data_IF_952114431707
#
_entry.id   IF_952114431707
#
_cell.length_a   1.000
_cell.length_b   1.000
_cell.length_c   1.000
_cell.angle_alpha   90.00
_cell.angle_beta   90.00
_cell.angle_gamma   90.00
#
_symmetry.space_group_name_H-M   'P 1'
#
loop_
_entity.id
_entity.type
_entity.pdbx_description
1 polymer ?
#
# COMPACT_ATOMS: atom_id res chain seq x y z
N UNK A 1 -27.30 -7.56 13.76
CA UNK A 1 -25.59 -7.84 13.21
C UNK A 1 -25.93 -7.30 12.17
N UNK A 2 -25.12 -5.92 11.92
CA UNK A 2 -24.78 -5.31 10.39
C UNK A 2 -23.43 -6.18 10.03
N UNK A 3 -23.68 -7.25 9.50
CA UNK A 3 -22.43 -7.92 8.84
C UNK A 3 -21.82 -6.44 7.99
N UNK A 4 -20.46 -6.26 8.18
CA UNK A 4 -20.05 -5.17 7.06
C UNK A 4 -19.61 -5.69 5.81
N UNK A 5 -20.27 -6.89 5.34
CA UNK A 5 -19.97 -7.52 4.36
C UNK A 5 -20.91 -6.39 3.04
N UNK A 6 -21.88 -5.88 3.52
CA UNK A 6 -22.37 -5.02 3.04
C UNK A 6 -21.51 -3.45 2.51
N UNK A 7 -20.24 -3.05 2.64
CA UNK A 7 -19.52 -2.23 2.37
C UNK A 7 -18.70 -2.41 1.02
N UNK A 8 -19.28 -3.10 0.00
CA UNK A 8 -18.85 -2.88 -1.13
C UNK A 8 -18.86 -1.58 -1.96
N UNK A 9 -19.66 -0.62 -1.02
CA UNK A 9 -19.45 0.67 -2.08
C UNK A 9 -17.93 1.69 -1.81
N UNK A 10 -17.37 0.99 -1.42
CA UNK A 10 -15.71 1.83 -1.67
C UNK A 10 -15.14 1.28 -2.91
N UNK A 11 -15.34 1.97 -3.86
CA UNK A 11 -14.80 1.73 -5.66
C UNK A 11 -13.56 1.55 -5.55
N UNK A 12 -13.07 2.45 -4.75
CA UNK A 12 -11.52 2.73 -5.20
C UNK A 12 -10.43 1.66 -4.52
N UNK A 13 -11.30 1.02 -3.09
CA UNK A 13 -11.25 -0.17 -2.09
C UNK A 13 -11.24 -1.90 -2.50
N UNK A 14 -10.30 -2.35 -2.64
CA UNK A 14 -10.36 -4.06 -2.33
C UNK A 14 -10.67 -4.20 -0.50
N UNK A 15 -11.70 -4.62 -0.36
CA UNK A 15 -11.66 -4.71 0.65
C UNK A 15 -11.69 -6.43 1.07
N UNK A 16 -10.94 -6.76 2.41
CA UNK A 16 -10.58 -8.41 2.53
C UNK A 16 -11.04 -8.40 4.02
N UNK A 17 -12.03 -9.50 5.22
CA UNK A 17 -12.73 -9.72 5.61
C UNK A 17 -12.04 -10.76 6.64
N UNK A 18 -11.96 -11.14 7.55
CA UNK A 18 -11.52 -12.49 8.61
C UNK A 18 -10.22 -12.68 8.83
N UNK A 19 -9.92 -13.19 9.45
CA UNK A 19 -8.94 -13.81 9.87
C UNK A 19 -7.65 -13.82 8.46
N UNK A 20 -7.27 -13.03 7.73
CA UNK A 20 -6.56 -12.41 7.18
C UNK A 20 -4.65 -11.90 7.62
N UNK A 21 -3.87 -12.38 6.55
CA UNK A 21 -2.79 -11.65 6.52
C UNK A 21 -2.00 -10.45 5.97
N UNK A 22 -1.55 -9.35 6.89
CA UNK A 22 -1.17 -8.43 6.23
C UNK A 22 0.10 -8.79 5.03
N UNK A 23 -0.56 -8.50 3.93
CA UNK A 23 0.97 -8.63 3.00
C UNK A 23 2.61 -7.74 3.51
N UNK A 24 2.05 -6.53 3.79
CA UNK A 24 3.53 -6.04 4.02
C UNK A 24 4.21 -6.17 5.27
N UNK A 25 3.08 -7.10 6.01
CA UNK A 25 4.23 -7.39 7.60
C UNK A 25 4.30 -8.72 6.65
N UNK A 26 4.13 -9.87 5.56
CA UNK A 26 4.45 -10.77 5.83
C UNK A 26 5.83 -10.62 4.55
N UNK A 27 5.66 -9.75 3.82
CA UNK A 27 7.08 -9.05 2.78
C UNK A 27 7.96 -8.66 4.00
N UNK A 28 7.73 -8.25 5.18
CA UNK A 28 8.81 -7.45 5.40
C UNK A 28 9.54 -8.97 6.29
N UNK A 29 8.59 -10.17 6.71
CA UNK A 29 9.34 -10.97 7.33
C UNK A 29 10.15 -12.07 6.89
N UNK A 30 9.70 -12.00 5.29
CA UNK A 30 10.37 -13.06 4.43
C UNK A 30 11.86 -12.28 3.63
N UNK A 31 12.05 -10.83 3.79
CA UNK A 31 12.89 -9.71 2.98
C UNK A 31 14.44 -10.47 3.13
N UNK A 32 15.11 -11.42 4.19
CA UNK A 32 16.47 -11.24 4.38
C UNK A 32 16.60 -12.80 4.32
N UNK A 33 14.74 -13.26 4.13
CA UNK A 33 14.67 -15.50 4.02
C UNK A 33 15.44 -15.90 3.18
N UNK A 34 16.28 -16.58 3.16
CA UNK A 34 16.61 -17.96 2.08
C UNK A 34 15.28 -18.15 1.12
N UNK A 35 15.25 -18.31 0.29
CA UNK A 35 14.48 -18.69 -1.01
C UNK A 35 13.84 -20.61 -0.67
N UNK A 36 14.76 -21.29 -0.02
CA UNK A 36 14.25 -22.73 0.56
C UNK A 36 13.79 -22.86 1.69
N UNK A 37 13.17 -21.65 2.17
CA UNK A 37 12.32 -21.82 3.60
C UNK A 37 11.23 -21.59 3.04
N UNK A 38 10.45 -22.01 3.83
CA UNK A 38 8.70 -21.76 3.76
C UNK A 38 8.22 -20.43 4.60
N UNK A 39 7.83 -19.56 3.21
CA UNK A 39 7.15 -18.05 3.66
C UNK A 39 6.52 -18.15 4.92
N UNK A 40 7.08 -16.97 5.95
CA UNK A 40 6.35 -16.87 6.73
C UNK A 40 4.89 -15.86 6.30
N UNK A 41 3.87 -16.41 7.40
CA UNK A 41 2.68 -15.48 7.58
C UNK A 41 3.24 -13.98 8.28
N UNK A 42 2.28 -13.17 7.25
CA UNK A 42 2.64 -11.91 7.98
C UNK A 42 1.78 -11.67 8.90
N UNK A 43 1.61 -10.36 9.75
CA UNK A 43 1.03 -10.18 11.21
C UNK A 43 -0.55 -10.06 10.60
N UNK A 44 -1.16 -10.79 11.41
CA UNK A 44 -3.03 -11.42 11.29
C UNK A 44 -3.66 -9.93 11.51
N UNK A 45 -4.49 -9.80 10.58
CA UNK A 45 -5.81 -8.88 11.05
C UNK A 45 -6.79 -9.38 11.01
N UNK A 46 -8.02 -8.47 10.94
CA UNK A 46 -9.36 -9.14 10.65
C UNK A 46 -10.48 -8.95 9.87
N UNK A 47 -9.74 -7.63 8.70
CA UNK A 47 -10.34 -6.95 7.46
C UNK A 47 -8.35 -5.90 7.51
N UNK A 48 -9.02 -5.94 5.83
CA UNK A 48 -7.89 -5.06 4.86
C UNK A 48 -8.44 -4.99 3.69
N UNK A 49 -8.05 -3.49 3.55
CA UNK A 49 -8.68 -2.12 2.65
C UNK A 49 -7.27 -2.54 1.60
N UNK A 50 -6.69 -2.71 0.26
CA UNK A 50 -6.11 -2.36 -0.64
C UNK A 50 -6.98 -1.64 -1.96
N UNK A 51 -5.94 -0.21 -1.86
CA UNK A 51 -6.11 0.59 -3.08
C UNK A 51 -6.20 -0.23 -4.48
N UNK A 52 -7.11 -0.62 -5.18
CA UNK A 52 -7.46 -1.19 -6.43
C UNK A 52 -6.64 -0.57 -7.26
N UNK A 53 -6.51 1.00 -7.37
CA UNK A 53 -6.68 1.89 -8.43
C UNK A 53 -4.91 2.18 -8.57
N UNK A 54 -4.89 1.75 -7.37
CA UNK A 54 -2.83 2.06 -6.85
C UNK A 54 -1.84 1.01 -7.62
N UNK A 55 -1.15 2.07 -8.26
CA UNK A 55 0.30 1.14 -8.52
C UNK A 55 0.95 0.09 -7.73
N UNK A 56 1.28 0.39 -6.61
CA UNK A 56 1.76 -0.70 -5.86
C UNK A 56 0.79 -1.21 -4.92
N UNK A 57 -0.65 -0.90 -5.25
CA UNK A 57 -1.71 -2.09 -4.09
C UNK A 57 -1.35 -1.44 -2.98
N UNK A 58 -1.54 -0.52 -2.56
CA UNK A 58 -1.11 0.12 -1.30
C UNK A 58 -2.50 -0.59 -0.18
N UNK A 59 -2.05 -1.01 0.78
CA UNK A 59 -2.67 -1.18 2.30
C UNK A 59 -3.21 -0.33 3.18
N UNK A 60 -3.61 0.46 1.94
CA UNK A 60 -4.23 1.49 2.84
C UNK A 60 -5.02 1.56 3.99
N UNK A 61 -5.82 0.69 4.37
CA UNK A 61 -7.09 0.45 5.78
C UNK A 61 -6.41 -0.89 5.81
N UNK A 62 -6.27 -1.14 7.58
CA UNK A 62 -6.17 -2.42 8.14
C UNK A 62 -6.83 -2.22 9.24
N UNK A 63 -7.68 -3.45 9.64
CA UNK A 63 -8.00 -3.57 10.89
C UNK A 63 -7.66 -4.90 12.07
N UNK A 64 -8.01 -4.35 13.67
CA UNK A 64 -7.90 -5.53 14.36
C UNK A 64 -8.99 -4.69 15.14
N UNK A 65 -9.49 -6.26 15.06
CA UNK A 65 -10.42 -6.75 16.88
C UNK A 65 -10.27 -7.19 17.83
N UNK A 66 -10.19 -6.41 19.06
CA UNK A 66 -9.59 -7.12 20.16
C UNK A 66 -11.20 -7.72 20.67
N UNK A 67 -11.76 -9.11 20.39
CA UNK A 67 -12.16 -9.86 20.94
C UNK A 67 -13.73 -9.49 20.50
N UNK A 68 -14.80 -10.00 21.13
CA UNK A 68 -16.42 -10.11 21.33
C UNK A 68 -16.93 -8.69 22.40
N UNK A 69 -18.02 -9.80 22.30
CA UNK A 69 -18.47 -9.39 23.94
C UNK A 69 -18.60 -10.83 24.52
N UNK A 70 -18.09 -10.56 26.27
CA UNK A 70 -17.94 -9.37 27.04
C UNK A 70 -16.49 -8.89 26.58
N UNK A 71 -16.19 -7.46 26.84
CA UNK A 71 -15.36 -6.86 26.49
C UNK A 71 -13.70 -7.61 26.95
N UNK A 72 -13.47 -7.06 26.24
CA UNK A 72 -11.51 -8.02 26.38
C UNK A 72 -10.99 -7.36 27.37
N UNK A 73 -10.13 -8.24 28.24
CA UNK A 73 -8.98 -7.62 29.29
C UNK A 73 -8.29 -6.90 28.93
N UNK A 74 -8.08 -5.55 29.50
CA UNK A 74 -7.12 -4.24 28.72
C UNK A 74 -5.84 -4.71 28.14
N UNK A 75 -5.13 -5.91 28.16
CA UNK A 75 -4.25 -6.19 28.14
C UNK A 75 -3.93 -6.78 26.31
N UNK A 76 -5.52 -7.13 25.96
CA UNK A 76 -5.78 -7.82 24.65
C UNK A 76 -5.88 -6.36 23.58
N UNK A 77 -6.38 -5.21 24.19
CA UNK A 77 -6.95 -4.49 24.11
C UNK A 77 -5.65 -3.86 23.57
N UNK A 78 -4.47 -3.43 24.59
CA UNK A 78 -3.40 -3.28 24.25
C UNK A 78 -1.55 -3.36 23.20
N UNK A 79 -2.35 -4.81 23.35
CA UNK A 79 -1.40 -5.73 22.52
C UNK A 79 -2.43 -6.05 20.76
N UNK A 80 -3.26 -5.81 21.02
CA UNK A 80 -3.40 -6.19 19.14
C UNK A 80 -3.44 -4.61 18.67
N UNK A 81 -3.72 -3.02 19.88
CA UNK A 81 -3.55 -1.87 18.82
C UNK A 81 -1.76 -1.50 18.81
N UNK A 82 -0.80 -2.43 19.42
CA UNK A 82 0.46 -2.81 19.13
C UNK A 82 0.79 -3.12 18.21
N UNK A 83 -0.01 -4.19 17.76
CA UNK A 83 0.23 -5.16 16.31
C UNK A 83 -0.29 -4.16 15.65
N UNK A 84 -1.01 -3.36 15.21
CA UNK A 84 -1.83 -2.36 14.63
C UNK A 84 -0.72 -1.94 13.87
N UNK A 85 -0.55 -1.22 14.72
CA UNK A 85 1.10 -0.24 14.58
C UNK A 85 2.06 -0.39 14.04
N UNK A 86 2.60 -2.13 14.01
CA UNK A 86 3.43 -2.53 13.29
C UNK A 86 3.19 -2.97 12.24
N UNK A 87 1.82 -3.53 11.98
CA UNK A 87 0.88 -3.92 10.49
C UNK A 87 1.28 -2.21 9.92
N UNK A 88 0.64 -1.10 10.41
CA UNK A 88 0.75 -0.12 9.75
C UNK A 88 2.08 0.72 9.41
N UNK A 89 2.92 0.37 10.17
CA UNK A 89 4.60 0.62 9.94
C UNK A 89 4.96 -0.20 8.76
N UNK A 90 4.76 -1.60 8.74
CA UNK A 90 5.16 -2.41 7.86
C UNK A 90 4.82 -1.61 6.81
N UNK A 91 3.50 -1.46 6.01
CA UNK A 91 2.61 -1.14 5.19
C UNK A 91 3.95 0.15 4.81
N UNK A 92 4.04 1.35 5.81
CA UNK A 92 4.43 2.38 5.09
C UNK A 92 5.72 2.03 4.31
N UNK A 93 6.76 1.38 5.21
CA UNK A 93 8.18 1.07 4.62
C UNK A 93 7.93 0.35 3.25
N UNK A 94 7.19 -0.74 3.42
CA UNK A 94 7.27 -1.36 2.01
C UNK A 94 6.76 -0.11 0.93
N UNK A 95 6.15 0.51 0.77
CA UNK A 95 5.94 1.30 0.09
C UNK A 95 7.13 2.62 -0.07
N UNK A 96 7.59 2.88 1.12
CA UNK A 96 9.10 3.71 1.11
C UNK A 96 10.44 3.15 -0.10
N UNK A 97 10.14 1.71 0.03
CA UNK A 97 11.59 0.33 -0.42
C UNK A 97 10.58 0.82 -1.62
N UNK A 98 9.45 0.51 -1.93
CA UNK A 98 9.04 0.14 -3.59
C UNK A 98 9.00 1.75 -4.21
N UNK A 99 9.10 2.67 -3.66
CA UNK A 99 9.28 4.21 -3.85
C UNK A 99 10.81 4.85 -3.71
N UNK A 100 11.70 3.96 -3.71
CA UNK A 100 13.22 4.70 -2.88
C UNK A 100 13.78 5.31 -3.84
N UNK A 101 13.27 6.10 -5.06
CA UNK A 101 13.67 6.75 -6.19
C UNK A 101 12.85 7.97 -6.24
N UNK A 102 11.31 8.34 -5.73
CA UNK A 102 10.60 9.34 -5.74
C UNK A 102 11.02 10.20 -4.34
N UNK A 103 11.18 11.43 -4.44
CA UNK A 103 11.62 12.50 -3.57
C UNK A 103 10.93 12.23 -1.78
N UNK A 104 12.13 12.28 -1.58
CA UNK A 104 11.66 11.88 0.41
C UNK A 104 10.75 12.47 0.77
N UNK A 105 10.50 14.04 0.64
CA UNK A 105 9.22 14.95 0.67
C UNK A 105 8.06 14.34 0.33
N UNK A 106 7.81 13.87 -0.76
CA UNK A 106 6.53 13.26 -1.37
C UNK A 106 6.16 11.94 -0.39
N UNK A 107 7.55 10.84 -0.71
CA UNK A 107 7.18 9.68 -0.15
C UNK A 107 6.82 9.84 1.37
N UNK A 108 7.37 10.56 2.12
CA UNK A 108 6.82 10.78 3.41
C UNK A 108 5.74 11.44 3.83
N UNK A 109 5.13 12.26 2.95
CA UNK A 109 4.34 12.67 2.70
C UNK A 109 2.78 11.97 2.93
N UNK A 110 2.97 10.44 2.38
CA UNK A 110 1.55 9.27 2.86
C UNK A 110 1.52 8.68 3.92
N UNK A 111 0.23 8.74 4.48
CA UNK A 111 -0.45 8.29 5.14
C UNK A 111 -1.05 6.72 5.31
N UNK A 112 -1.64 5.92 6.49
CA UNK A 112 -2.13 5.00 6.25
C UNK A 112 -3.24 5.08 7.82
N UNK A 113 -4.40 4.09 7.32
CA UNK A 113 -5.33 3.74 8.14
C UNK A 113 -5.35 2.72 9.12
N UNK A 114 -5.72 2.87 10.03
CA UNK A 114 -5.74 1.48 11.12
C UNK A 114 -7.27 1.64 12.16
N UNK A 115 -8.27 0.52 12.00
CA UNK A 115 -8.86 1.01 12.87
C UNK A 115 -8.78 -0.65 13.89
N UNK A 116 -9.16 -0.22 14.80
CA UNK A 116 -9.24 -0.34 16.66
C UNK A 116 -10.05 -0.75 17.12
N UNK A 117 -11.04 -1.85 17.13
CA UNK A 117 -12.31 -2.44 17.62
C UNK A 117 -12.63 -3.31 18.65
N UNK A 118 -13.38 -2.72 19.93
CA UNK A 118 -13.34 -3.71 21.12
C UNK A 118 -15.01 -3.45 21.41
N UNK A 119 -15.75 -4.44 21.97
CA UNK A 119 -16.89 -4.38 22.21
C UNK A 119 -17.50 -3.28 21.37
N UNK A 120 -18.46 -2.20 22.23
CA UNK A 120 -18.73 -1.43 20.65
C UNK A 120 -17.89 -0.11 20.66
N UNK A 121 -16.85 -0.20 21.02
CA UNK A 121 -15.85 0.95 20.66
C UNK A 121 -15.20 0.57 19.34
N UNK A 122 -14.89 1.62 18.47
CA UNK A 122 -14.27 1.88 17.40
C UNK A 122 -13.59 3.04 17.02
N UNK A 123 -12.01 2.52 17.20
CA UNK A 123 -10.84 3.67 17.03
C UNK A 123 -10.32 3.69 15.67
N UNK A 124 -10.21 5.04 14.89
CA UNK A 124 -9.61 5.08 13.39
C UNK A 124 -8.16 5.96 14.33
N UNK A 125 -7.08 5.53 13.63
CA UNK A 125 -5.94 5.78 13.71
C UNK A 125 -5.16 6.13 12.61
N UNK A 126 -4.62 6.73 12.40
CA UNK A 126 -3.72 7.41 11.39
C UNK A 126 -2.87 7.30 11.46
N UNK A 127 -1.52 6.83 10.94
CA UNK A 127 0.03 6.59 10.66
C UNK A 127 0.89 7.46 9.71
N UNK A 128 1.48 8.59 9.88
CA UNK A 128 2.25 9.19 8.95
C UNK A 128 3.88 9.19 9.44
N UNK A 129 4.53 9.63 8.39
CA UNK A 129 5.95 9.35 8.70
C UNK A 129 6.72 10.87 8.19
N UNK A 130 7.00 11.55 9.76
CA UNK A 130 7.36 12.58 10.04
C UNK A 130 8.60 13.15 9.44
N UNK A 131 9.64 12.17 9.36
CA UNK A 131 11.25 12.18 8.66
C UNK A 131 11.69 11.00 8.91
N UNK A 132 12.99 10.95 7.96
CA UNK A 132 13.41 8.91 7.84
C UNK A 132 13.50 8.54 8.95
N UNK A 133 12.46 6.95 9.02
CA UNK A 133 12.24 6.01 10.03
C UNK A 133 11.06 6.67 11.21
N UNK A 134 10.78 8.31 11.39
CA UNK A 134 9.93 8.62 12.52
C UNK A 134 8.94 8.39 11.94
N UNK A 135 7.85 7.48 13.00
CA UNK A 135 6.59 7.59 12.40
C UNK A 135 5.62 7.68 13.00
N UNK A 136 4.50 8.85 13.41
CA UNK A 136 3.46 8.83 14.33
C UNK A 136 2.33 8.02 14.05
N UNK A 137 1.56 7.75 15.27
CA UNK A 137 0.89 7.13 15.72
C UNK A 137 -0.23 8.29 15.62
N UNK A 138 -1.54 8.94 15.38
CA UNK A 138 -2.55 9.28 16.06
C UNK A 138 -3.81 8.90 15.75
N UNK A 139 -4.61 9.09 16.87
CA UNK A 139 -6.17 8.70 16.68
C UNK A 139 -6.95 10.15 16.31
N UNK A 140 -7.50 9.62 15.03
CA UNK A 140 -7.90 10.56 14.51
C UNK A 140 -9.59 10.40 14.58
N UNK A 141 -10.23 9.38 14.93
CA UNK A 141 -11.46 9.50 15.17
C UNK A 141 -11.49 8.19 16.24
N UNK A 142 -13.14 8.53 17.58
CA UNK A 142 -13.37 8.21 18.44
C UNK A 142 -14.46 7.45 18.11
N UNK A 143 -15.21 6.59 18.10
CA UNK A 143 -16.28 6.22 18.18
C UNK A 143 -17.36 4.90 19.24
N UNK A 144 -18.63 4.89 19.32
CA UNK A 144 -19.22 4.00 19.95
C UNK A 144 -20.58 3.82 18.98
N UNK A 145 -20.23 2.19 18.92
CA UNK A 145 -21.51 1.90 18.22
C UNK A 145 -22.81 1.90 18.94
N UNK A 146 -23.90 2.57 18.22
CA UNK A 146 -25.40 2.33 19.11
C UNK A 146 -25.47 0.90 19.41
N UNK A 147 -26.00 0.88 20.80
CA UNK A 147 -26.30 -0.33 21.56
C UNK A 147 -27.42 -0.58 22.21
N UNK A 148 -28.56 0.49 21.74
CA UNK A 148 -29.86 0.67 22.37
C UNK A 148 -30.49 1.66 21.05
N UNK A 149 -31.87 2.05 21.31
CA UNK A 149 -32.55 2.56 20.52
C UNK A 149 -32.32 4.32 20.33
N UNK A 150 -31.86 4.88 21.44
CA UNK A 150 -31.67 5.99 21.43
C UNK A 150 -30.44 6.40 20.84
N UNK A 151 -29.30 5.36 21.33
CA UNK A 151 -28.26 5.36 20.33
C UNK A 151 -28.20 5.85 18.85
N UNK A 152 -29.46 5.23 18.30
CA UNK A 152 -29.26 4.89 17.04
C UNK A 152 -29.12 6.13 15.72
N UNK A 153 -28.97 7.49 16.41
CA UNK A 153 -28.94 8.80 15.63
C UNK A 153 -27.13 8.57 15.37
N UNK A 154 -26.35 8.09 16.07
CA UNK A 154 -25.19 7.99 16.43
C UNK A 154 -24.67 7.12 14.63
N UNK A 155 -25.55 6.51 14.21
CA UNK A 155 -25.58 6.09 13.08
C UNK A 155 -25.23 7.05 12.09
N UNK A 156 -26.03 7.85 11.86
CA UNK A 156 -25.59 9.42 10.94
C UNK A 156 -24.04 9.26 11.06
N UNK A 157 -23.55 9.80 12.46
CA UNK A 157 -22.42 10.10 12.29
C UNK A 157 -21.28 9.37 12.10
N UNK A 158 -21.86 8.09 12.12
CA UNK A 158 -20.62 6.95 11.70
C UNK A 158 -20.68 6.57 10.30
N UNK A 159 -21.90 7.15 9.54
CA UNK A 159 -22.10 7.04 8.11
C UNK A 159 -21.15 8.14 7.44
N UNK A 160 -21.28 9.55 8.14
CA UNK A 160 -20.12 10.47 7.59
C UNK A 160 -19.27 10.16 7.93
N UNK A 161 -18.62 9.97 9.23
CA UNK A 161 -17.08 9.70 9.26
C UNK A 161 -17.05 8.76 8.31
N UNK A 162 -17.08 7.56 7.68
CA UNK A 162 -16.82 6.29 6.95
C UNK A 162 -16.61 6.96 5.36
N UNK A 163 -17.98 7.76 5.21
CA UNK A 163 -17.60 8.77 4.09
C UNK A 163 -16.75 9.82 3.94
N UNK A 164 -16.00 10.30 4.89
CA UNK A 164 -14.77 10.91 4.80
C UNK A 164 -13.74 10.06 4.66
N UNK A 165 -13.76 9.18 5.62
CA UNK A 165 -12.30 8.19 5.28
C UNK A 165 -12.02 7.87 3.94
N UNK A 166 -13.53 7.18 3.08
CA UNK A 166 -13.05 6.86 1.66
C UNK A 166 -13.00 7.72 1.23
N UNK A 167 -13.39 9.12 1.39
CA UNK A 167 -12.96 10.44 0.16
C UNK A 167 -11.48 10.75 0.41
N UNK A 168 -11.09 10.44 1.79
CA UNK A 168 -9.63 10.73 1.99
C UNK A 168 -8.82 9.63 1.60
N UNK A 169 -9.28 7.97 1.45
CA UNK A 169 -8.90 6.79 0.81
C UNK A 169 -8.41 6.90 -0.81
N UNK A 170 -9.43 8.27 -1.28
CA UNK A 170 -9.54 8.02 -2.73
C UNK A 170 -8.16 9.18 -2.73
N UNK A 171 -7.71 10.58 -2.33
CA UNK A 171 -6.98 11.30 -2.06
C UNK A 171 -5.73 10.51 -2.00
N UNK A 172 -5.73 9.52 -1.09
CA UNK A 172 -4.36 8.63 -1.16
C UNK A 172 -4.07 7.66 -2.22
N UNK A 173 -4.85 7.02 -2.83
CA UNK A 173 -4.56 6.97 -4.03
C UNK A 173 -4.01 7.57 -5.20
N UNK A 174 -4.57 9.19 -5.36
CA UNK A 174 -4.21 9.44 -6.67
C UNK A 174 -2.92 9.87 -6.40
N UNK A 175 -2.29 10.38 -4.84
CA UNK A 175 -0.86 10.83 -4.76
C UNK A 175 0.03 9.65 -4.41
N UNK A 176 -0.45 8.50 -3.81
CA UNK A 176 0.33 7.43 -3.94
C UNK A 176 0.42 7.15 -5.75
N UNK A 177 -0.20 7.24 -6.23
CA UNK A 177 0.15 7.16 -7.80
C UNK A 177 1.33 8.09 -8.30
N UNK A 178 1.05 9.20 -7.76
CA UNK A 178 1.76 10.47 -8.42
C UNK A 178 3.27 9.99 -7.91
N UNK A 179 3.38 9.76 -6.33
CA UNK A 179 4.60 8.85 -5.93
C UNK A 179 4.98 7.91 -6.97
N UNK A 180 4.62 6.72 -7.42
CA UNK A 180 4.94 6.02 -8.35
C UNK A 180 5.39 6.06 -9.60
N UNK A 181 4.75 7.22 -9.85
CA UNK A 181 5.10 7.53 -11.34
C UNK A 181 6.77 8.59 -11.91
N UNK A 182 6.36 9.40 -10.19
CA UNK A 182 7.41 10.14 -9.98
C UNK A 182 8.76 9.28 -10.09
N UNK A 183 8.58 7.82 -9.44
CA UNK A 183 9.53 6.84 -9.08
C UNK A 183 10.45 6.45 -10.33
N UNK A 184 9.32 6.11 -10.60
CA UNK A 184 9.65 5.52 -12.57
C UNK A 184 10.21 6.22 -13.26
N UNK A 185 9.64 7.54 -13.20
CA UNK A 185 10.44 8.49 -13.80
C UNK A 185 11.89 8.97 -13.66
N UNK A 186 11.82 9.27 -12.42
CA UNK A 186 13.33 9.20 -11.61
C UNK A 186 14.51 7.98 -11.79
N UNK A 187 14.04 6.69 -11.84
CA UNK A 187 14.88 5.21 -12.21
C UNK A 187 14.83 5.60 -13.85
N UNK A 188 14.13 5.89 -14.83
CA UNK A 188 14.21 5.82 -16.29
C UNK A 188 15.46 6.89 -16.87
N UNK A 189 15.28 7.65 -15.85
CA UNK A 189 16.38 9.20 -16.25
C UNK A 189 17.46 8.61 -15.71
N UNK A 190 17.72 7.93 -14.54
CA UNK A 190 19.08 7.70 -14.10
C UNK A 190 19.97 6.27 -14.99
N UNK A 191 18.70 5.91 -15.48
CA UNK A 191 19.02 4.47 -16.21
C UNK A 191 19.97 5.72 -17.79
N UNK A 192 18.88 6.35 -18.02
CA UNK A 192 19.36 7.17 -19.67
C UNK A 192 20.65 7.83 -19.04
N UNK A 193 21.29 8.30 -18.35
CA UNK A 193 22.25 8.85 -18.13
C UNK A 193 23.19 8.16 -17.34
N UNK A 194 23.11 6.92 -16.75
CA UNK A 194 24.31 5.70 -16.97
C UNK A 194 24.44 5.81 -18.17
N UNK A 195 23.39 5.19 -18.83
CA UNK A 195 24.14 4.92 -20.25
C UNK A 195 24.70 5.57 -21.31
N UNK A 196 24.80 6.93 -21.03
CA UNK A 196 25.50 8.09 -21.72
C UNK A 196 26.90 7.93 -21.31
N UNK A 197 26.69 7.57 -19.83
CA UNK A 197 27.91 7.55 -19.53
C UNK A 197 29.08 6.14 -20.25
N UNK A 198 27.84 5.39 -19.90
CA UNK A 198 28.09 3.61 -20.64
C UNK A 198 29.06 4.20 -22.05
N UNK A 199 28.22 4.98 -22.85
CA UNK A 199 28.20 4.51 -23.96
C UNK A 199 29.75 5.62 -24.65
N UNK A 200 30.28 6.15 -23.60
CA UNK A 200 31.95 7.18 -23.39
C UNK A 200 32.87 5.99 -23.31
N UNK A 201 32.82 4.66 -22.72
CA UNK A 201 33.50 3.68 -22.61
C UNK A 201 33.01 2.47 -23.66
N UNK A 202 33.49 2.73 -24.56
CA UNK A 202 33.33 1.90 -25.76
C UNK A 202 32.91 0.45 -25.34
N UNK A 203 31.39 -0.07 -26.25
CA UNK A 203 31.41 -1.30 -26.67
C UNK A 203 31.78 -1.97 -27.35
N UNK A 204 32.37 -2.94 -28.00
CA UNK A 204 32.86 -4.01 -28.81
C UNK A 204 32.02 -4.18 -30.16
N UNK A 205 31.31 -3.68 -30.33
CA UNK A 205 30.10 -3.78 -31.34
C UNK A 205 29.69 -2.69 -32.05
N UNK A 206 30.57 -2.64 -33.07
CA UNK A 206 30.51 -1.19 -33.84
C UNK A 206 29.08 -0.87 -34.16
N UNK A 207 28.74 0.59 -34.59
CA UNK A 207 27.63 1.16 -35.14
C UNK A 207 27.21 0.06 -36.36
N UNK A 208 26.13 -0.58 -36.22
CA UNK A 208 25.38 -1.19 -37.94
C UNK A 208 25.88 0.04 -39.21
N UNK A 209 27.04 -0.29 -39.97
CA UNK A 209 27.03 0.20 -41.14
C UNK A 209 25.70 0.85 -42.16
N UNK A 210 25.73 1.73 -42.42
CA UNK A 210 24.72 1.93 -43.31
C UNK A 210 24.63 1.14 -44.65
N UNK A 211 23.27 0.39 -44.82
CA UNK A 211 22.90 -0.10 -46.32
C UNK A 211 24.13 -0.47 -47.21
N UNK A 212 24.44 -1.81 -47.70
CA UNK A 212 24.72 -2.05 -48.74
C UNK A 212 24.16 -1.90 -50.16
N UNK A 213 25.07 -0.64 -51.30
CA UNK A 213 24.04 -0.47 -52.22
C UNK A 213 24.22 -1.56 -53.31
N UNK A 214 23.08 -1.82 -54.09
CA UNK A 214 23.13 -2.13 -55.21
C UNK A 214 23.85 -3.78 -56.05
N UNK A 215 22.59 -4.68 -55.82
CA UNK A 215 22.83 -5.76 -56.25
C UNK A 215 22.35 -5.80 -57.66
N UNK A 216 23.33 -5.46 -59.12
CA UNK A 216 22.85 -5.76 -60.71
C UNK A 216 21.99 -7.04 -60.40
N UNK A 217 21.00 -7.05 -60.95
CA UNK A 217 20.91 -8.47 -61.80
C UNK A 217 21.11 -8.44 -63.15
N UNK A 218 22.22 -9.59 -63.25
CA UNK A 218 22.63 -9.68 -64.36
C UNK A 218 21.96 -10.99 -65.02
N UNK A 219 20.91 -10.44 -66.60
CA UNK A 219 20.19 -11.44 -67.18
C UNK A 219 20.39 -12.87 -67.00
N UNK A 220 19.47 -13.76 -67.12
CA UNK A 220 19.53 -15.41 -67.76
C UNK A 220 19.15 -15.34 -68.91
N UNK A 221 19.97 -15.47 -69.77
CA UNK A 221 19.45 -16.27 -71.75
C UNK A 221 19.36 -17.60 -71.15
N UNK A 222 17.74 -18.06 -71.62
CA UNK A 222 18.10 -19.51 -71.64
C UNK A 222 18.93 -20.56 -72.52
N UNK A 223 19.39 -21.94 -73.17
CA UNK A 223 17.75 -22.20 -73.54
C UNK A 223 16.80 -23.30 -73.15
#
# INVERSE_FOLDING_TARGET
MASLTSCNYISSLKFYSGEIACWASAHRRNEDRSVVLRARVGQKCDFRGTLKDSINRLEALIGLRSGGLPEPHQKKIHEDKVDLCVAMRDILYTFFKENSKAPSSDVHSTFVFGIHSWGWVHNIYGMDCKATNVLRLGRISHARMPNTLKTLSVLESFYVLFTDLQATLNTICERTNNISVSHSRAHRNRKRKNSEHVREKGGSFGNPSQTPANKKSRKYVGP
#
